data_IF_586572573680
#
_entry.id   IF_586572573680
#
_cell.length_a   1.000
_cell.length_b   1.000
_cell.length_c   1.000
_cell.angle_alpha   90.00
_cell.angle_beta   90.00
_cell.angle_gamma   90.00
#
_symmetry.space_group_name_H-M   'P 1'
#
loop_
_entity.id
_entity.type
_entity.pdbx_description
1 polymer ?
#
# COMPACT_ATOMS: atom_id res chain seq x y z
N UNK A 1 5.59 16.08 -7.41
CA UNK A 1 4.20 15.62 -6.36
C UNK A 1 3.71 14.21 -7.60
N UNK A 2 3.42 13.44 -7.69
CA UNK A 2 3.01 12.15 -8.04
C UNK A 2 1.77 12.77 -8.87
N UNK A 3 0.71 12.78 -9.92
CA UNK A 3 0.22 13.12 -10.06
C UNK A 3 -1.23 12.12 -10.19
N UNK A 4 -1.09 10.64 -9.27
CA UNK A 4 -1.34 9.26 -9.04
C UNK A 4 -2.17 9.49 -8.05
N UNK A 5 -3.71 9.30 -8.18
CA UNK A 5 -4.36 9.28 -7.13
C UNK A 5 -3.65 8.15 -5.82
N UNK A 6 -3.53 7.21 -6.32
CA UNK A 6 -3.73 6.21 -5.47
C UNK A 6 -2.28 6.47 -4.53
N UNK A 7 -1.19 6.69 -5.50
CA UNK A 7 0.02 6.93 -4.72
C UNK A 7 0.22 8.10 -3.87
N UNK A 8 -0.81 8.75 -3.83
CA UNK A 8 -1.13 10.26 -2.75
C UNK A 8 -2.09 9.54 -1.81
N UNK A 9 -3.08 8.69 -2.26
CA UNK A 9 -3.71 8.00 -0.61
C UNK A 9 -2.81 7.13 -0.18
N UNK A 10 -2.21 6.32 -0.11
CA UNK A 10 -1.38 5.64 0.20
C UNK A 10 -0.13 6.26 1.00
N UNK A 11 0.20 7.52 0.37
CA UNK A 11 1.68 8.40 0.85
C UNK A 11 0.77 8.83 2.13
N UNK A 12 -0.37 9.41 2.24
CA UNK A 12 -1.61 9.94 3.25
C UNK A 12 -1.93 8.72 4.24
N UNK A 13 -2.08 7.52 3.87
CA UNK A 13 -2.07 6.72 4.73
C UNK A 13 -0.95 6.19 5.63
N UNK A 14 0.23 6.11 4.66
CA UNK A 14 1.54 6.16 5.51
C UNK A 14 1.49 7.73 6.65
N UNK A 15 1.35 8.77 6.19
CA UNK A 15 1.50 10.08 6.72
C UNK A 15 0.43 10.27 8.15
N UNK A 16 -0.46 9.02 7.90
CA UNK A 16 -1.58 9.11 9.13
C UNK A 16 -1.25 8.03 10.27
N UNK A 17 0.33 7.02 9.95
CA UNK A 17 0.64 5.99 10.49
C UNK A 17 -0.11 4.83 10.49
N UNK A 18 -1.31 4.09 9.45
CA UNK A 18 -2.31 3.85 9.82
C UNK A 18 -1.64 2.32 8.53
N UNK A 19 -1.91 1.73 9.35
CA UNK A 19 -0.86 -0.13 8.33
C UNK A 19 -1.91 -0.28 7.34
N UNK A 20 -1.14 -0.99 5.95
CA UNK A 20 -1.42 -1.68 5.21
C UNK A 20 -0.79 -2.56 4.29
N UNK A 21 -1.43 -3.48 3.73
CA UNK A 21 -0.33 -4.55 3.74
C UNK A 21 -0.41 -4.68 1.78
N UNK A 22 0.17 -5.52 1.26
CA UNK A 22 0.20 -6.25 -0.23
C UNK A 22 -0.75 -7.12 -0.37
N UNK A 23 -1.71 -7.11 -0.79
CA UNK A 23 -2.65 -8.45 -1.65
C UNK A 23 -2.36 -9.21 -2.93
N UNK A 24 -1.53 -8.16 -3.40
CA UNK A 24 -1.47 -8.99 -4.78
C UNK A 24 -0.15 -7.80 -5.48
N UNK A 25 0.90 -8.90 -5.36
CA UNK A 25 1.83 -7.43 -6.70
C UNK A 25 1.99 -8.33 -8.02
N UNK A 26 2.17 -7.86 -9.02
CA UNK A 26 2.39 -8.08 -10.49
C UNK A 26 3.19 -7.06 -10.70
N UNK A 27 3.98 -7.93 -11.96
CA UNK A 27 5.01 -6.63 -12.68
C UNK A 27 4.18 -5.48 -13.33
N UNK A 28 2.90 -5.72 -13.82
CA UNK A 28 1.84 -4.94 -14.18
C UNK A 28 0.90 -4.00 -13.52
N UNK A 29 0.85 -4.40 -12.21
CA UNK A 29 -0.20 -4.10 -11.18
C UNK A 29 0.09 -4.13 -10.13
N UNK A 30 -0.39 -3.27 -9.15
CA UNK A 30 -0.08 -3.67 -7.38
C UNK A 30 -1.55 -3.49 -7.10
N UNK A 31 -1.85 -4.42 -6.23
CA UNK A 31 -3.48 -4.30 -5.54
C UNK A 31 -2.38 -4.44 -3.85
N UNK A 32 -2.95 -3.04 -3.32
CA UNK A 32 -2.61 -2.91 -1.62
C UNK A 32 -4.22 -2.75 -0.56
N UNK A 33 -4.60 -3.13 0.33
CA UNK A 33 -5.77 -3.09 1.29
C UNK A 33 -5.02 -1.97 2.50
N UNK A 34 -5.78 -1.25 2.69
CA UNK A 34 -5.52 -0.26 3.94
C UNK A 34 -6.48 -0.78 5.09
N UNK A 35 -5.65 -0.84 6.32
CA UNK A 35 -6.69 -1.73 7.20
C UNK A 35 -6.63 -0.28 8.07
N UNK A 36 -7.93 -0.68 8.89
CA UNK A 36 -7.99 0.13 10.00
C UNK A 36 -6.76 -0.15 11.35
N UNK A 37 -6.46 1.00 11.87
CA UNK A 37 -5.48 0.72 13.44
C UNK A 37 -6.52 -0.20 14.35
N UNK A 38 -7.14 -0.05 14.45
CA UNK A 38 -8.42 -0.73 15.65
C UNK A 38 -8.56 -2.17 15.63
N UNK A 39 -8.96 -2.40 14.16
CA UNK A 39 -9.21 -4.24 14.01
C UNK A 39 -8.47 -4.76 13.06
N UNK A 40 -7.81 -4.15 12.04
CA UNK A 40 -6.80 -4.44 11.00
C UNK A 40 -7.55 -4.74 9.78
N UNK A 41 -9.03 -4.33 10.15
CA UNK A 41 -10.15 -4.47 8.84
C UNK A 41 -9.77 -3.57 7.55
N UNK A 42 -9.71 -4.10 6.42
CA UNK A 42 -9.90 -3.67 5.50
C UNK A 42 -10.54 -2.66 5.01
N UNK A 43 -10.41 -1.24 5.48
CA UNK A 43 -11.20 -0.36 4.69
C UNK A 43 -11.35 0.14 2.78
N UNK A 44 -10.05 0.02 2.56
CA UNK A 44 -10.00 0.32 1.24
C UNK A 44 -9.20 -0.23 0.48
N UNK A 45 -9.15 -0.99 -0.44
CA UNK A 45 -8.27 -1.83 -1.36
C UNK A 45 -7.76 -0.61 -2.20
N UNK A 46 -6.51 -0.28 -2.97
CA UNK A 46 -6.46 0.38 -3.63
C UNK A 46 -5.50 -0.24 -4.72
N UNK A 47 -5.47 0.28 -6.10
CA UNK A 47 -5.00 -0.89 -7.31
C UNK A 47 -4.28 0.19 -8.30
N UNK A 48 -3.35 0.39 -8.44
CA UNK A 48 -2.78 0.93 -9.44
C UNK A 48 -1.89 0.04 -10.33
N UNK A 49 -1.32 0.48 -11.75
CA UNK A 49 -0.59 -0.39 -12.68
C UNK A 49 0.25 0.55 -12.60
N UNK A 50 0.08 2.24 -12.34
CA UNK A 50 1.63 3.15 -12.23
C UNK A 50 2.82 2.57 -11.72
N UNK A 51 3.82 2.87 -12.47
CA UNK A 51 5.60 2.50 -11.98
C UNK A 51 6.01 2.70 -10.45
N UNK A 52 5.25 3.76 -10.34
CA UNK A 52 5.43 4.98 -8.82
C UNK A 52 5.16 3.88 -7.82
N UNK A 53 3.40 3.82 -7.76
CA UNK A 53 2.94 2.82 -7.31
C UNK A 53 3.67 1.47 -6.71
N UNK A 54 4.12 0.50 -8.17
CA UNK A 54 4.75 -0.79 -8.07
C UNK A 54 6.00 -0.55 -7.31
N UNK A 55 6.69 0.44 -7.24
CA UNK A 55 7.71 0.51 -6.78
C UNK A 55 7.90 0.89 -5.20
N UNK A 56 6.73 1.90 -4.58
CA UNK A 56 6.60 1.90 -3.24
C UNK A 56 6.03 0.86 -2.35
N UNK A 57 5.03 -0.41 -3.39
CA UNK A 57 4.60 -1.53 -2.76
C UNK A 57 5.59 -2.85 -2.61
N UNK A 58 7.04 -2.43 -3.66
CA UNK A 58 8.08 -3.41 -3.70
C UNK A 58 8.93 -3.20 -2.48
N UNK A 59 9.37 -1.82 -2.22
CA UNK A 59 10.04 -1.60 -1.13
C UNK A 59 9.18 -2.24 0.14
N UNK A 60 8.09 -2.10 0.32
CA UNK A 60 6.99 -2.98 1.77
C UNK A 60 7.33 -4.28 1.04
N UNK A 61 6.92 -5.30 0.19
CA UNK A 61 7.01 -6.00 0.55
C UNK A 61 8.35 -7.13 0.33
N UNK A 62 9.71 -6.02 0.01
CA UNK A 62 11.21 -6.52 0.39
C UNK A 62 11.18 -6.03 1.91
N UNK A 63 10.44 -5.70 2.31
CA UNK A 63 10.32 -5.38 4.15
C UNK A 63 9.60 -6.34 4.88
N UNK A 64 10.65 -8.00 4.86
CA UNK A 64 9.83 -9.16 5.37
C UNK A 64 9.43 -9.57 6.96
N UNK A 65 10.05 -8.20 7.28
CA UNK A 65 9.64 -8.10 8.87
C UNK A 65 8.57 -7.31 9.45
N UNK A 66 7.85 -6.10 8.69
CA UNK A 66 6.74 -5.80 8.52
C UNK A 66 5.65 -6.64 8.45
N UNK A 67 5.64 -7.46 9.19
CA UNK A 67 4.40 -8.33 9.09
C UNK A 67 4.15 -9.55 10.26
N UNK A 68 4.63 -9.17 11.43
CA UNK A 68 4.90 -9.80 12.72
C UNK A 68 4.99 -8.78 14.29
N UNK A 69 3.95 -8.24 14.40
CA UNK A 69 3.80 -8.54 16.13
C UNK A 69 2.42 -8.81 16.53
#
# INVERSE_FOLDING_TARGET
>A
MSENPQVRALLRWEEHGAPWRVVEQTPARATVSLLTCDDGTEVERLISSDPEFLALVARQAADPESGSV
#
